data_IF_956398666545
#
_entry.id   IF_956398666545
#
_cell.length_a   1.000
_cell.length_b   1.000
_cell.length_c   1.000
_cell.angle_alpha   90.00
_cell.angle_beta   90.00
_cell.angle_gamma   90.00
#
_symmetry.space_group_name_H-M   'P 1'
#
loop_
_entity.id
_entity.type
_entity.pdbx_description
1 polymer ?
#
# COMPACT_ATOMS: atom_id res chain seq x y z
N UNK A 1 19.69 16.85 15.10
CA UNK A 1 18.44 16.46 14.74
C UNK A 1 18.45 16.39 12.93
N UNK A 2 18.78 15.80 12.65
CA UNK A 2 19.14 15.92 10.96
C UNK A 2 18.47 14.58 10.01
N UNK A 3 17.41 13.99 10.45
CA UNK A 3 16.96 13.05 9.57
C UNK A 3 15.22 13.67 9.81
N UNK A 4 14.41 14.15 8.63
CA UNK A 4 13.28 14.29 8.77
C UNK A 4 13.29 13.51 7.30
N UNK A 5 11.77 12.59 7.45
CA UNK A 5 11.55 11.91 6.29
C UNK A 5 11.11 13.40 5.28
N UNK A 6 11.52 13.19 3.99
CA UNK A 6 11.13 14.42 2.68
C UNK A 6 9.76 13.68 2.28
N UNK A 7 9.03 14.40 1.69
CA UNK A 7 7.71 14.13 1.26
C UNK A 7 7.66 14.70 -0.81
N UNK A 8 7.83 14.10 -1.27
CA UNK A 8 7.85 15.10 -3.13
C UNK A 8 7.23 15.49 -3.36
N UNK A 9 5.57 14.89 -3.04
CA UNK A 9 4.21 15.92 -3.30
C UNK A 9 3.92 15.96 -5.13
N UNK A 10 3.16 17.09 -5.00
CA UNK A 10 3.46 18.02 -6.27
C UNK A 10 2.78 16.48 -7.45
N UNK A 11 1.97 15.65 -6.97
CA UNK A 11 1.84 14.34 -8.03
C UNK A 11 3.84 13.55 -9.04
N UNK A 12 4.29 13.96 -7.86
CA UNK A 12 5.82 13.30 -8.39
C UNK A 12 6.10 12.25 -8.27
N UNK A 13 6.91 11.41 -9.21
CA UNK A 13 7.01 10.14 -9.41
C UNK A 13 7.35 9.45 -7.75
N UNK A 14 8.15 10.47 -7.13
CA UNK A 14 8.83 9.76 -6.04
C UNK A 14 7.99 10.23 -4.67
N UNK A 15 6.68 10.47 -5.26
CA UNK A 15 5.07 10.60 -4.37
C UNK A 15 4.56 9.51 -4.08
N UNK A 16 4.67 8.58 -5.30
CA UNK A 16 4.28 7.26 -5.40
C UNK A 16 4.01 6.59 -4.37
N UNK A 17 2.30 6.29 -3.62
CA UNK A 17 2.22 5.65 -2.59
C UNK A 17 1.73 3.85 -3.33
N UNK A 18 2.40 3.32 -2.72
CA UNK A 18 2.53 1.94 -3.01
C UNK A 18 1.40 1.19 -2.40
N UNK A 19 1.13 0.14 -3.11
CA UNK A 19 -0.49 -0.23 -2.10
C UNK A 19 -0.33 -2.10 -2.67
N UNK A 20 -0.51 -2.28 -1.35
CA UNK A 20 -0.48 -4.02 -0.21
C UNK A 20 -1.38 -4.10 -0.93
N UNK A 21 -1.55 -5.62 -1.87
CA UNK A 21 -2.54 -6.37 -2.24
C UNK A 21 -3.06 -7.63 -1.51
N UNK A 22 -4.67 -8.07 -1.54
CA UNK A 22 -4.68 -9.30 -0.91
C UNK A 22 -5.75 -10.42 -1.78
N UNK A 23 -5.77 -11.26 -2.16
CA UNK A 23 -6.73 -12.28 -2.81
C UNK A 23 -6.81 -13.32 -2.84
N UNK A 24 -8.43 -13.92 -2.60
CA UNK A 24 -8.33 -15.99 -2.10
C UNK A 24 -8.06 -16.43 -3.55
N UNK A 25 -7.17 -17.25 -3.47
CA UNK A 25 -7.05 -18.16 -4.43
C UNK A 25 -7.92 -19.45 -5.03
N UNK A 26 -8.68 -19.26 -6.38
CA UNK A 26 -10.03 -19.84 -6.72
C UNK A 26 -9.64 -21.34 -6.01
N UNK A 27 -8.37 -22.26 -6.07
CA UNK A 27 -8.41 -23.16 -5.36
C UNK A 27 -7.98 -23.57 -4.57
N UNK A 28 -8.40 -22.92 -2.94
CA UNK A 28 -8.38 -22.80 -1.78
C UNK A 28 -9.51 -23.89 -1.67
N UNK A 29 -8.89 -24.86 -0.78
CA UNK A 29 -10.10 -25.60 0.00
C UNK A 29 -10.79 -25.21 0.87
N UNK A 30 -10.89 -24.14 1.43
CA UNK A 30 -11.14 -22.75 2.54
C UNK A 30 -11.84 -21.70 2.30
N UNK A 31 -12.62 -22.04 1.18
CA UNK A 31 -13.30 -20.65 0.55
C UNK A 31 -13.79 -19.84 1.17
N UNK A 32 -14.55 -20.29 2.31
CA UNK A 32 -15.72 -19.20 2.79
C UNK A 32 -14.80 -18.84 3.88
N UNK A 33 -13.83 -19.59 4.61
CA UNK A 33 -12.98 -18.82 5.54
C UNK A 33 -11.76 -17.63 4.94
N UNK A 34 -11.32 -18.18 3.62
CA UNK A 34 -10.81 -17.40 3.27
C UNK A 34 -11.09 -15.89 2.94
N UNK A 35 -12.02 -15.67 2.40
CA UNK A 35 -13.24 -14.09 2.42
C UNK A 35 -13.58 -13.48 3.04
N UNK A 36 -13.70 -14.42 4.68
CA UNK A 36 -14.26 -13.88 5.62
C UNK A 36 -12.91 -13.38 6.00
N UNK A 37 -11.46 -13.66 6.43
CA UNK A 37 -10.53 -13.52 6.48
C UNK A 37 -10.11 -11.86 6.00
N UNK A 38 -9.89 -12.01 4.52
CA UNK A 38 -9.72 -11.22 3.59
C UNK A 38 -10.97 -9.81 3.87
N UNK A 39 -12.25 -9.95 4.23
CA UNK A 39 -13.32 -9.67 4.77
C UNK A 39 -12.93 -8.61 6.07
N UNK A 40 -11.92 -9.52 6.80
CA UNK A 40 -11.87 -8.88 8.38
C UNK A 40 -10.81 -7.94 8.31
N UNK A 41 -9.11 -7.97 7.25
CA UNK A 41 -8.03 -7.77 7.34
C UNK A 41 -9.09 -6.26 6.55
N UNK A 42 -9.81 -5.83 5.75
CA UNK A 42 -10.37 -4.79 5.24
C UNK A 42 -11.00 -4.01 5.68
N UNK A 43 -11.99 -4.74 6.68
CA UNK A 43 -12.82 -4.14 7.61
C UNK A 43 -12.64 -3.55 8.59
N UNK A 44 -13.31 -2.74 9.85
CA UNK A 44 -12.78 -2.02 11.00
C UNK A 44 -12.09 -2.62 11.94
N UNK A 45 -12.05 -3.95 11.82
CA UNK A 45 -11.27 -4.59 12.92
C UNK A 45 -10.11 -4.57 12.29
N UNK A 46 -9.72 -4.92 10.88
CA UNK A 46 -8.33 -5.16 10.63
C UNK A 46 -7.28 -3.85 10.33
N UNK A 47 -8.23 -2.87 9.95
CA UNK A 47 -7.91 -1.21 9.86
C UNK A 47 -7.69 -0.93 10.84
N UNK A 48 -8.40 -0.90 12.01
CA UNK A 48 -8.00 -0.53 12.86
C UNK A 48 -6.44 -1.00 13.78
N UNK A 49 -5.85 -2.56 13.44
CA UNK A 49 -4.41 -3.00 13.60
C UNK A 49 -4.03 -1.95 13.24
N UNK A 50 -4.32 -1.46 11.78
CA UNK A 50 -2.85 -0.19 11.19
C UNK A 50 -3.29 0.81 11.63
N UNK A 51 -4.38 1.63 12.34
CA UNK A 51 -4.01 2.42 12.75
C UNK A 51 -3.32 2.96 14.19
N UNK A 52 -3.73 2.12 15.13
CA UNK A 52 -3.37 1.80 16.83
C UNK A 52 -1.78 0.81 16.63
N UNK A 53 -1.39 -0.03 15.64
CA UNK A 53 -0.33 -0.44 15.49
C UNK A 53 1.17 -0.08 15.62
N UNK A 54 2.07 -0.41 15.33
CA UNK A 54 3.54 -0.23 15.36
C UNK A 54 3.95 -0.54 13.87
N UNK A 55 3.16 -0.95 12.79
CA UNK A 55 3.46 -1.05 11.51
C UNK A 55 3.74 0.33 10.19
N UNK A 56 3.20 0.93 10.68
CA UNK A 56 2.89 2.52 10.14
C UNK A 56 2.79 2.68 9.10
N UNK A 57 2.07 1.78 8.30
CA UNK A 57 1.07 1.16 6.91
C UNK A 57 -0.01 2.44 7.31
N UNK A 58 -0.19 2.79 5.89
CA UNK A 58 -1.89 3.02 6.19
C UNK A 58 -3.00 2.67 5.79
N UNK A 59 -4.12 2.97 6.89
CA UNK A 59 -5.35 2.38 6.39
C UNK A 59 -5.99 3.06 4.65
N UNK A 60 -6.54 1.96 4.19
CA UNK A 60 -7.36 2.15 2.93
C UNK A 60 -8.37 1.61 3.57
N UNK A 61 -9.55 1.36 4.16
CA UNK A 61 -10.87 1.51 4.26
C UNK A 61 -11.12 2.57 4.22
N UNK A 62 -12.92 2.24 3.89
CA UNK A 62 -13.57 3.44 3.82
C UNK A 62 -14.02 4.25 5.23
N UNK A 63 -13.41 5.29 5.06
CA UNK A 63 -13.63 6.24 6.38
C UNK A 63 -12.76 5.96 7.77
N UNK A 64 -12.18 4.78 7.31
CA UNK A 64 -11.26 4.43 8.82
C UNK A 64 -9.95 5.44 8.36
N UNK A 65 -9.29 6.40 9.64
CA UNK A 65 -8.19 6.85 9.87
C UNK A 65 -6.83 6.00 9.54
N UNK A 66 -5.67 6.66 9.01
CA UNK A 66 -4.48 5.71 9.57
C UNK A 66 -4.07 6.38 10.85
N UNK A 67 -2.40 5.48 11.13
CA UNK A 67 -2.07 6.29 12.38
C UNK A 67 -1.59 7.81 12.11
N UNK A 68 -1.82 8.27 13.70
CA UNK A 68 -1.94 9.83 13.75
C UNK A 68 -0.36 10.08 13.94
N UNK A 69 0.61 9.56 13.74
CA UNK A 69 2.03 9.75 13.64
C UNK A 69 2.24 10.27 12.24
N UNK A 70 1.35 9.55 11.06
CA UNK A 70 1.40 9.27 9.49
C UNK A 70 1.23 10.79 8.93
N UNK A 71 1.47 11.36 8.08
CA UNK A 71 1.05 12.14 7.06
C UNK A 71 -0.30 11.73 6.40
N UNK A 72 -1.64 12.07 6.95
CA UNK A 72 -2.51 12.16 6.02
C UNK A 72 -2.58 11.36 4.49
N UNK A 73 -3.43 10.39 3.76
CA UNK A 73 -2.83 10.31 2.76
C UNK A 73 -3.41 11.37 1.58
N UNK A 74 -4.32 12.31 1.91
CA UNK A 74 -4.80 13.06 0.85
C UNK A 74 -3.52 14.14 0.67
N UNK A 75 -2.92 14.86 2.09
CA UNK A 75 -1.91 15.52 1.82
C UNK A 75 -0.40 15.19 1.00
N UNK A 76 -0.01 13.95 1.10
CA UNK A 76 0.62 13.28 0.32
C UNK A 76 1.38 13.81 -1.17
N UNK A 77 -0.39 14.17 -1.69
CA UNK A 77 -0.34 14.51 -3.42
C UNK A 77 0.16 14.06 -4.14
N UNK A 78 0.28 12.93 -4.09
CA UNK A 78 0.37 11.28 -4.81
C UNK A 78 0.27 11.47 -6.37
N UNK A 79 1.01 10.74 -7.55
CA UNK A 79 0.78 10.60 -8.74
C UNK A 79 -0.55 9.67 -8.83
N UNK A 80 -1.73 9.80 -9.54
CA UNK A 80 -2.58 8.81 -10.21
C UNK A 80 -1.79 7.99 -11.10
N UNK A 81 -1.55 6.96 -10.53
CA UNK A 81 -1.01 5.14 -10.70
C UNK A 81 -2.11 4.48 -10.90
N UNK A 82 -2.40 3.60 -11.90
CA UNK A 82 -3.19 2.53 -11.61
C UNK A 82 -2.36 0.89 -11.23
N UNK A 83 -3.02 0.49 -10.57
CA UNK A 83 -1.75 -0.28 -9.75
C UNK A 83 -1.95 -1.34 -11.14
N UNK A 84 -2.80 -1.76 -11.47
CA UNK A 84 -2.87 -2.97 -12.58
C UNK A 84 -2.46 -2.50 -13.37
N UNK A 85 -1.66 -1.85 -14.07
CA UNK A 85 -0.25 -1.34 -15.52
C UNK A 85 1.16 -1.14 -14.65
N UNK A 86 1.06 -1.68 -13.54
CA UNK A 86 2.69 -1.81 -13.16
C UNK A 86 3.13 -3.13 -13.90
N UNK A 87 3.90 -2.98 -14.17
CA UNK A 87 5.05 -3.90 -14.96
C UNK A 87 6.17 -4.45 -14.01
N UNK A 88 6.69 -5.18 -13.17
CA UNK A 88 7.13 -6.05 -12.49
C UNK A 88 8.18 -6.74 -13.54
N UNK A 89 8.21 -7.17 -14.37
CA UNK A 89 9.04 -7.69 -15.75
C UNK A 89 9.79 -6.38 -16.29
N UNK A 90 8.99 -5.83 -16.53
CA UNK A 90 10.13 -4.52 -17.41
C UNK A 90 10.58 -3.51 -16.12
N UNK A 91 10.34 -3.34 -14.76
CA UNK A 91 11.36 -3.39 -14.48
C UNK A 91 12.66 -3.53 -14.38
N UNK A 92 12.67 -5.07 -13.73
CA UNK A 92 13.54 -5.72 -13.51
C UNK A 92 14.64 -5.93 -14.82
N UNK A 93 14.13 -6.17 -16.15
CA UNK A 93 14.75 -5.88 -17.20
C UNK A 93 15.78 -4.43 -17.76
N UNK A 94 14.77 -3.54 -16.88
CA UNK A 94 15.82 -1.59 -17.13
C UNK A 94 16.64 -2.38 -16.29
N UNK A 95 16.51 -2.45 -14.89
CA UNK A 95 17.54 -2.69 -14.09
C UNK A 95 18.46 -3.35 -14.26
N UNK A 96 18.45 -4.52 -14.87
CA UNK A 96 19.75 -5.04 -15.38
C UNK A 96 20.24 -4.40 -16.53
N UNK A 97 19.50 -4.03 -17.46
CA UNK A 97 20.45 -3.62 -18.29
C UNK A 97 21.56 -2.08 -18.25
N UNK A 98 20.82 -1.36 -17.32
CA UNK A 98 21.63 -0.40 -16.50
C UNK A 98 22.61 -1.09 -14.95
N UNK A 99 22.74 -1.91 -15.15
CA UNK A 99 24.06 -3.03 -14.29
C UNK A 99 23.49 -2.30 -12.75
N UNK A 100 22.13 -2.41 -12.12
CA UNK A 100 21.77 -2.01 -10.85
C UNK A 100 21.33 -3.12 -10.03
N UNK A 101 21.20 -4.00 -10.68
CA UNK A 101 21.07 -5.58 -10.64
C UNK A 101 21.57 -6.59 -11.34
#
# INVERSE_FOLDING_TARGET
KNVLLHYFKNQDPGAFVSISGGAVLASSQHQKEAQAFLKWVTGKGGQAVLRDGDSFEYAVGNGDASNPKLVPLKDLQAPKVEPSKLNSKKVTDLMTEAGLI
#
